data_IF_606159073244
#
_entry.id   IF_606159073244
#
_cell.length_a   1.000
_cell.length_b   1.000
_cell.length_c   1.000
_cell.angle_alpha   90.00
_cell.angle_beta   90.00
_cell.angle_gamma   90.00
#
_symmetry.space_group_name_H-M   'P 1'
#
loop_
_entity.id
_entity.type
_entity.pdbx_description
1 polymer ?
#
# COMPACT_ATOMS: atom_id res chain seq x y z
N UNK A 1 -22.67 -26.44 5.55
CA UNK A 1 -21.14 -25.30 4.25
C UNK A 1 -21.87 -24.37 3.64
N UNK A 2 -23.47 -24.19 3.03
CA UNK A 2 -24.09 -23.55 2.67
C UNK A 2 -24.42 -22.43 3.23
N UNK A 3 -24.52 -22.45 4.74
CA UNK A 3 -24.97 -21.03 5.63
C UNK A 3 -23.65 -20.07 5.44
N UNK A 4 -22.74 -20.92 5.90
CA UNK A 4 -21.32 -20.35 6.02
C UNK A 4 -20.73 -19.60 4.80
N UNK A 5 -21.04 -20.17 3.84
CA UNK A 5 -21.16 -19.46 2.40
C UNK A 5 -21.95 -18.48 2.35
N UNK A 6 -23.10 -17.97 2.56
CA UNK A 6 -24.01 -17.07 2.42
C UNK A 6 -23.49 -16.19 3.32
N UNK A 7 -22.73 -16.24 4.50
CA UNK A 7 -22.32 -15.42 5.60
C UNK A 7 -21.21 -14.78 4.76
N UNK A 8 -20.69 -15.45 4.46
CA UNK A 8 -18.83 -14.96 3.18
C UNK A 8 -19.61 -13.36 1.61
N UNK A 9 -20.49 -14.47 1.46
CA UNK A 9 -21.02 -13.29 0.28
C UNK A 9 -21.43 -12.42 0.79
N UNK A 10 -22.51 -12.25 2.32
CA UNK A 10 -22.90 -11.05 2.58
C UNK A 10 -21.57 -9.92 3.09
N UNK A 11 -20.39 -10.71 3.83
CA UNK A 11 -19.23 -9.70 4.39
C UNK A 11 -18.63 -9.19 3.06
N UNK A 12 -18.72 -9.96 1.77
CA UNK A 12 -17.91 -9.65 0.65
C UNK A 12 -18.79 -8.57 -0.19
N UNK A 13 -20.02 -7.98 0.15
CA UNK A 13 -20.65 -7.12 -0.29
C UNK A 13 -20.57 -5.86 0.37
N UNK A 14 -20.67 -6.26 1.94
CA UNK A 14 -19.92 -5.02 2.99
C UNK A 14 -19.00 -4.66 2.09
N UNK A 15 -17.53 -5.66 2.51
CA UNK A 15 -16.43 -4.91 1.91
C UNK A 15 -16.38 -3.92 1.07
N UNK A 16 -16.85 -4.85 -0.60
CA UNK A 16 -17.28 -4.21 -1.66
C UNK A 16 -17.94 -2.71 -1.19
N UNK A 17 -18.82 -2.39 -0.56
CA UNK A 17 -19.34 -1.25 -0.48
C UNK A 17 -18.50 -0.13 0.23
N UNK A 18 -18.26 -0.73 1.15
CA UNK A 18 -16.72 0.45 1.71
C UNK A 18 -15.86 0.53 1.28
N UNK A 19 -15.19 -0.24 0.36
CA UNK A 19 -14.31 0.06 -0.45
C UNK A 19 -14.82 1.23 -1.80
N UNK A 20 -15.82 1.28 -1.80
CA UNK A 20 -16.37 1.81 -3.47
C UNK A 20 -16.30 3.18 -3.43
N UNK A 21 -15.83 4.21 -2.36
CA UNK A 21 -15.47 5.32 -1.71
C UNK A 21 -14.39 5.33 -2.69
N UNK A 22 -13.17 4.74 -2.40
CA UNK A 22 -11.65 4.51 -2.71
C UNK A 22 -11.39 4.40 -4.60
N UNK A 23 -12.29 2.96 -4.81
CA UNK A 23 -12.27 2.54 -5.99
C UNK A 23 -12.60 4.50 -7.00
N UNK A 24 -14.31 4.50 -6.56
CA UNK A 24 -14.28 5.47 -7.27
C UNK A 24 -13.46 6.95 -7.17
N UNK A 25 -12.62 7.60 -6.00
CA UNK A 25 -11.95 8.16 -5.89
C UNK A 25 -10.56 8.28 -6.99
N UNK A 26 -9.96 6.76 -6.67
CA UNK A 26 -9.30 6.45 -8.20
C UNK A 26 -9.58 6.94 -8.91
N UNK A 27 -10.36 5.96 -9.72
CA UNK A 27 -11.29 6.44 -11.41
C UNK A 27 -11.32 7.68 -11.43
N UNK A 28 -11.80 8.67 -10.66
CA UNK A 28 -12.28 10.09 -10.70
C UNK A 28 -10.13 10.95 -10.37
N UNK A 29 -9.14 10.49 -10.00
CA UNK A 29 -8.14 10.94 -9.91
C UNK A 29 -7.59 10.57 -11.12
N UNK A 30 -7.81 9.31 -11.85
CA UNK A 30 -7.06 8.90 -13.00
C UNK A 30 -7.82 9.69 -14.24
N UNK A 31 -9.08 10.04 -14.24
CA UNK A 31 -9.38 11.25 -15.25
C UNK A 31 -8.81 12.70 -15.21
N UNK A 32 -8.91 13.33 -13.49
CA UNK A 32 -8.67 14.19 -13.56
C UNK A 32 -6.72 14.59 -13.59
N UNK A 33 -5.99 13.90 -13.02
CA UNK A 33 -4.79 14.28 -12.99
C UNK A 33 -4.45 13.97 -14.46
N UNK A 34 -2.99 14.14 -14.25
CA UNK A 34 -2.10 14.05 -15.70
C UNK A 34 -2.14 12.36 -16.07
N UNK A 35 -2.68 11.63 -16.97
CA UNK A 35 -2.02 10.61 -17.26
C UNK A 35 -1.04 9.78 -16.84
N UNK A 36 -1.10 8.71 -16.06
CA UNK A 36 0.56 8.47 -15.70
C UNK A 36 0.18 6.75 -15.65
N UNK A 37 1.43 6.28 -16.21
CA UNK A 37 1.14 4.83 -15.93
C UNK A 37 0.63 3.97 -15.18
N UNK A 38 1.68 4.20 -13.81
CA UNK A 38 0.96 3.64 -12.45
C UNK A 38 -0.48 4.20 -11.95
N UNK A 39 -0.83 5.58 -12.07
CA UNK A 39 -2.45 6.06 -12.26
C UNK A 39 -3.32 5.16 -12.44
N UNK A 40 -3.15 5.30 -14.20
CA UNK A 40 -3.86 3.86 -15.11
C UNK A 40 -3.98 2.71 -14.36
N UNK A 41 -2.95 1.72 -13.97
CA UNK A 41 -2.89 0.61 -13.70
C UNK A 41 -3.69 0.61 -12.32
N UNK A 42 -3.26 1.30 -11.28
CA UNK A 42 -3.90 1.61 -10.37
C UNK A 42 -5.37 1.98 -10.33
N UNK A 43 -5.82 2.20 -11.48
CA UNK A 43 -7.55 2.53 -11.70
C UNK A 43 -8.22 1.29 -12.29
N UNK A 44 -7.49 0.81 -13.07
CA UNK A 44 -7.74 -0.40 -13.71
C UNK A 44 -7.95 -1.83 -12.48
N UNK A 45 -7.13 -1.40 -11.68
CA UNK A 45 -6.83 -3.17 -10.98
C UNK A 45 -7.59 -2.93 -9.74
N UNK A 46 -8.03 -1.32 -9.20
CA UNK A 46 -9.37 -0.95 -8.19
C UNK A 46 -10.65 -1.63 -9.19
N UNK A 47 -10.69 -0.50 -10.54
CA UNK A 47 -11.94 -1.48 -10.93
C UNK A 47 -12.19 -2.64 -11.62
N UNK A 48 -11.47 -3.74 -11.74
CA UNK A 48 -11.33 -4.92 -12.30
C UNK A 48 -11.57 -5.98 -11.09
N UNK A 49 -11.25 -5.15 -9.59
CA UNK A 49 -11.49 -6.05 -8.40
C UNK A 49 -12.64 -6.43 -7.94
N UNK A 50 -13.68 -4.98 -8.39
CA UNK A 50 -14.76 -4.97 -8.13
C UNK A 50 -16.04 -5.88 -9.24
N UNK A 51 -15.95 -5.93 -10.40
CA UNK A 51 -16.60 -7.13 -11.25
C UNK A 51 -16.21 -8.91 -10.50
N UNK A 52 -15.03 -8.68 -10.57
CA UNK A 52 -14.64 -9.90 -10.17
C UNK A 52 -15.19 -10.03 -8.98
N UNK A 53 -15.02 -10.08 -7.84
CA UNK A 53 -15.84 -10.16 -6.36
C UNK A 53 -17.42 -10.00 -6.98
N UNK A 54 -17.93 -8.84 -7.86
CA UNK A 54 -19.56 -9.33 -7.81
C UNK A 54 -19.76 -9.77 -8.61
N UNK A 55 -19.26 -10.90 -9.61
CA UNK A 55 -19.62 -11.94 -10.24
C UNK A 55 -19.64 -13.30 -9.57
N UNK A 56 -18.58 -13.19 -8.58
CA UNK A 56 -18.60 -14.37 -7.20
C UNK A 56 -19.64 -14.18 -6.64
N UNK A 57 -20.89 -13.30 -6.39
CA UNK A 57 -21.52 -13.16 -5.62
C UNK A 57 -23.32 -13.75 -6.40
N UNK A 58 -23.76 -14.90 -5.82
CA UNK A 58 -24.63 -16.09 -6.13
C UNK A 58 -25.88 -15.27 -7.08
N UNK A 59 -26.51 -14.08 -6.55
CA UNK A 59 -27.57 -13.20 -6.90
C UNK A 59 -27.27 -12.50 -8.47
N UNK A 60 -25.93 -12.21 -8.67
CA UNK A 60 -25.45 -11.83 -8.76
C UNK A 60 -25.32 -13.05 -10.62
N UNK A 61 -24.27 -13.61 -10.27
CA UNK A 61 -24.11 -14.66 -10.60
C UNK A 61 -25.38 -15.47 -11.56
N UNK A 62 -26.31 -15.68 -11.11
CA UNK A 62 -27.52 -16.18 -12.02
C UNK A 62 -28.08 -15.24 -12.77
N UNK A 63 -28.24 -13.78 -12.65
CA UNK A 63 -28.21 -12.90 -13.88
C UNK A 63 -27.45 -13.17 -14.78
N UNK A 64 -26.23 -12.94 -14.63
CA UNK A 64 -25.24 -13.19 -15.93
C UNK A 64 -25.74 -14.10 -17.20
N UNK A 65 -25.62 -13.90 -18.29
CA UNK A 65 -25.40 -15.29 -19.41
C UNK A 65 -24.27 -16.00 -18.88
N UNK A 66 -24.71 -17.13 -20.06
CA UNK A 66 -23.65 -18.42 -19.49
C UNK A 66 -22.32 -17.98 -20.05
N UNK A 67 -22.15 -17.18 -21.15
CA UNK A 67 -20.67 -16.95 -21.70
C UNK A 67 -20.27 -15.53 -20.60
N UNK A 68 -20.87 -14.86 -20.28
CA UNK A 68 -19.58 -14.20 -19.52
C UNK A 68 -19.72 -15.00 -18.15
N UNK A 69 -20.70 -15.73 -17.33
CA UNK A 69 -20.40 -16.83 -16.41
C UNK A 69 -19.29 -17.64 -16.97
N UNK A 70 -19.09 -18.17 -17.90
CA UNK A 70 -17.77 -18.49 -18.54
C UNK A 70 -16.50 -18.37 -18.49
N UNK A 71 -16.65 -17.19 -19.05
CA UNK A 71 -15.14 -15.66 -19.19
C UNK A 71 -15.15 -15.55 -17.94
N UNK A 72 -15.96 -15.29 -16.58
CA UNK A 72 -15.74 -14.94 -15.40
C UNK A 72 -15.29 -16.11 -14.83
N UNK A 73 -15.54 -17.02 -14.54
CA UNK A 73 -14.94 -18.51 -14.27
C UNK A 73 -13.75 -18.85 -14.65
N UNK A 74 -13.00 -18.80 -16.08
CA UNK A 74 -12.28 -19.11 -16.51
C UNK A 74 -10.80 -17.97 -15.91
N UNK A 75 -11.42 -16.95 -15.44
CA UNK A 75 -10.26 -16.18 -14.88
C UNK A 75 -10.31 -14.43 -15.83
N UNK A 76 -10.84 -14.67 -16.46
CA UNK A 76 -10.64 -13.89 -17.63
C UNK A 76 -10.95 -12.63 -16.62
N UNK A 77 -11.40 -11.73 -15.95
CA UNK A 77 -11.43 -10.62 -14.86
C UNK A 77 -10.11 -10.59 -14.31
N UNK A 78 -9.79 -11.63 -13.53
CA UNK A 78 -8.43 -11.81 -12.66
C UNK A 78 -7.21 -12.12 -13.63
N UNK A 79 -7.16 -12.32 -14.53
CA UNK A 79 -6.18 -11.65 -15.75
C UNK A 79 -5.94 -10.00 -15.77
N UNK A 80 -6.84 -9.02 -16.20
CA UNK A 80 -6.73 -7.93 -15.95
C UNK A 80 -6.30 -7.67 -14.76
N UNK A 81 -6.94 -7.93 -13.25
CA UNK A 81 -6.60 -7.24 -11.77
C UNK A 81 -5.52 -8.17 -11.52
N UNK A 82 -4.55 -9.10 -12.03
CA UNK A 82 -3.27 -9.38 -11.98
C UNK A 82 -2.30 -8.74 -12.46
N UNK A 83 -2.80 -8.51 -13.62
CA UNK A 83 -2.15 -7.55 -14.62
C UNK A 83 -1.58 -6.28 -14.33
N UNK A 84 -2.55 -5.85 -14.20
CA UNK A 84 -2.46 -4.30 -13.57
C UNK A 84 -1.91 -4.38 -12.22
N UNK A 85 -2.59 -5.25 -11.36
CA UNK A 85 -1.94 -4.97 -10.08
C UNK A 85 -0.16 -5.41 -10.19
N UNK A 86 0.66 -6.15 -11.22
CA UNK A 86 1.82 -6.12 -11.09
C UNK A 86 2.48 -4.94 -12.07
N UNK A 87 1.87 -4.18 -12.99
CA UNK A 87 2.41 -2.56 -13.55
C UNK A 87 2.38 -1.61 -12.11
N UNK A 88 1.35 -1.49 -11.49
CA UNK A 88 1.61 -0.74 -10.49
C UNK A 88 2.66 -1.30 -9.57
N UNK A 89 2.86 -2.28 -9.02
CA UNK A 89 3.95 -2.32 -7.96
C UNK A 89 5.22 -2.54 -9.34
N UNK A 90 5.80 -2.51 -10.00
CA UNK A 90 6.93 -2.65 -10.81
C UNK A 90 7.39 -1.35 -11.08
N UNK A 91 6.36 -0.40 -11.21
CA UNK A 91 6.22 0.95 -11.43
C UNK A 91 7.04 1.86 -10.19
N UNK A 92 6.11 0.85 -8.75
CA UNK A 92 6.15 1.53 -7.39
C UNK A 92 7.65 1.15 -6.39
N UNK A 93 8.23 0.22 -7.07
CA UNK A 93 9.73 -0.67 -7.11
C UNK A 93 10.69 0.35 -8.05
N UNK A 94 10.35 1.27 -8.71
CA UNK A 94 11.47 2.10 -9.53
C UNK A 94 12.32 1.21 -9.95
N UNK A 95 12.18 0.38 -10.71
CA UNK A 95 13.54 -0.86 -11.53
C UNK A 95 14.17 0.81 -12.65
N UNK A 96 15.56 0.14 -12.06
CA UNK A 96 16.86 1.64 -12.42
C UNK A 96 16.93 1.40 -14.33
N UNK A 97 16.43 0.58 -15.22
CA UNK A 97 16.34 0.80 -16.41
C UNK A 97 14.55 0.54 -17.42
N UNK A 98 15.00 1.74 -17.31
CA UNK A 98 13.34 2.26 -18.28
C UNK A 98 13.51 1.55 -19.46
N UNK A 99 14.12 1.35 -20.46
CA UNK A 99 13.97 0.28 -21.64
C UNK A 99 13.72 -1.13 -21.25
N UNK A 100 14.44 -1.81 -20.09
CA UNK A 100 14.02 -2.88 -19.52
C UNK A 100 12.54 -2.71 -19.08
N UNK A 101 12.38 -1.92 -18.83
CA UNK A 101 10.89 -1.60 -17.81
C UNK A 101 9.84 -1.46 -18.57
N UNK A 102 9.92 -0.94 -19.68
CA UNK A 102 8.76 -0.96 -21.29
C UNK A 102 8.60 -1.92 -21.61
N UNK A 103 9.90 -2.58 -21.92
CA UNK A 103 10.20 -4.27 -22.44
C UNK A 103 8.99 -5.16 -21.90
N UNK A 104 9.46 -5.23 -20.36
CA UNK A 104 8.63 -5.94 -19.46
C UNK A 104 7.26 -6.04 -19.18
N UNK A 105 7.12 -4.62 -19.12
CA UNK A 105 5.30 -4.21 -18.98
C UNK A 105 4.77 -4.37 -20.41
N UNK A 106 5.17 -4.03 -21.59
CA UNK A 106 5.00 -4.31 -22.62
C UNK A 106 4.38 -5.83 -23.20
N UNK A 107 5.72 -6.82 -22.74
CA UNK A 107 5.49 -8.20 -22.39
C UNK A 107 4.23 -8.83 -21.62
N UNK A 108 4.15 -8.53 -20.62
CA UNK A 108 3.06 -8.33 -19.68
C UNK A 108 1.86 -7.97 -20.54
N UNK A 109 1.43 -7.07 -20.86
CA UNK A 109 0.23 -6.38 -21.41
C UNK A 109 -0.06 -7.28 -22.95
N UNK A 110 0.97 -7.74 -23.37
CA UNK A 110 0.59 -8.32 -24.90
C UNK A 110 0.21 -9.68 -24.17
N UNK A 111 0.84 -10.66 -23.26
CA UNK A 111 0.74 -11.38 -22.50
C UNK A 111 -0.69 -11.52 -22.39
N UNK A 112 -1.29 -10.69 -21.40
CA UNK A 112 -2.91 -10.43 -20.63
C UNK A 112 -3.99 -10.63 -21.87
N UNK A 113 -3.31 -9.46 -22.88
CA UNK A 113 -4.09 -9.28 -23.90
C UNK A 113 -4.64 -10.96 -24.83
N UNK A 114 -3.87 -11.57 -24.95
CA UNK A 114 -3.33 -13.01 -25.52
C UNK A 114 -4.33 -13.98 -25.20
N UNK A 115 -3.87 -14.15 -23.42
CA UNK A 115 -4.98 -15.01 -22.55
C UNK A 115 -6.34 -14.60 -22.36
N UNK A 116 -6.70 -12.79 -22.91
CA UNK A 116 -7.85 -12.66 -22.61
C UNK A 116 -8.66 -12.97 -23.38
N UNK A 117 -8.28 -12.87 -25.04
CA UNK A 117 -8.66 -12.63 -25.97
C UNK A 117 -8.56 -14.55 -26.47
N UNK A 118 -7.75 -15.53 -25.87
CA UNK A 118 -7.93 -16.97 -26.14
C UNK A 118 -8.96 -17.51 -25.26
N UNK A 119 -9.27 -16.83 -23.96
CA UNK A 119 -10.40 -17.16 -22.78
C UNK A 119 -11.37 -16.94 -23.59
N UNK A 120 -11.65 -15.34 -24.04
CA UNK A 120 -12.79 -15.10 -24.64
C UNK A 120 -13.55 -16.09 -26.13
N UNK A 121 -12.64 -16.37 -26.58
CA UNK A 121 -12.28 -17.70 -27.60
C UNK A 121 -13.47 -19.00 -27.34
N UNK A 122 -12.54 -19.52 -26.23
CA UNK A 122 -12.74 -20.71 -26.19
C UNK A 122 -14.20 -20.28 -24.84
N UNK A 123 -14.64 -19.64 -24.53
CA UNK A 123 -15.79 -19.29 -23.57
C UNK A 123 -16.95 -18.98 -24.40
N UNK A 124 -16.94 -18.36 -25.60
CA UNK A 124 -17.73 -17.93 -26.65
C UNK A 124 -19.27 -18.18 -26.81
N UNK A 125 -18.75 -19.96 -27.00
CA UNK A 125 -19.59 -20.68 -27.82
C UNK A 125 -20.24 -21.79 -26.27
N UNK A 126 -20.16 -21.72 -25.14
CA UNK A 126 -20.78 -21.78 -24.30
C UNK A 126 -22.29 -21.36 -24.02
N UNK A 127 -23.02 -22.86 -23.98
CA UNK A 127 -24.49 -22.23 -24.17
C UNK A 127 -25.09 -22.69 -22.54
N UNK A 128 -24.57 -23.39 -21.40
CA UNK A 128 -24.78 -23.41 -20.04
C UNK A 128 -23.57 -23.62 -19.74
N UNK A 129 -23.75 -23.07 -18.33
CA UNK A 129 -22.42 -23.25 -17.08
C UNK A 129 -23.39 -24.42 -16.10
N UNK A 130 -22.21 -25.69 -15.99
CA UNK A 130 -22.84 -26.35 -14.88
C UNK A 130 -22.68 -25.96 -13.56
N UNK A 131 -24.28 -26.91 -13.29
CA UNK A 131 -24.71 -25.91 -11.85
C UNK A 131 -25.73 -25.07 -12.26
N UNK A 132 -25.83 -24.20 -13.68
CA UNK A 132 -26.92 -23.36 -14.21
C UNK A 132 -26.59 -22.12 -13.08
N UNK A 133 -27.41 -21.39 -12.61
CA UNK A 133 -28.07 -20.05 -12.11
C UNK A 133 -27.21 -20.51 -10.79
N UNK A 134 -26.89 -21.74 -10.17
CA UNK A 134 -26.03 -21.76 -9.00
C UNK A 134 -24.93 -21.88 -8.80
N UNK A 135 -24.05 -20.52 -8.23
CA UNK A 135 -22.69 -20.97 -8.37
C UNK A 135 -22.08 -21.99 -7.38
N UNK A 136 -22.39 -22.03 -6.29
CA UNK A 136 -22.24 -23.23 -5.31
C UNK A 136 -22.28 -24.60 -5.80
N UNK A 137 -23.13 -24.45 -6.26
CA UNK A 137 -23.01 -25.86 -7.39
C UNK A 137 -21.85 -25.93 -8.64
N UNK A 138 -22.21 -24.64 -9.41
CA UNK A 138 -20.68 -24.84 -10.24
C UNK A 138 -19.46 -24.75 -10.02
N UNK A 139 -19.08 -24.65 -8.55
CA UNK A 139 -17.86 -24.60 -7.24
C UNK A 139 -17.45 -26.06 -6.92
N UNK A 140 -18.51 -26.71 -7.05
CA UNK A 140 -18.49 -27.50 -5.55
C UNK A 140 -18.38 -29.53 -6.60
N UNK A 141 -19.43 -29.22 -7.77
CA UNK A 141 -19.68 -30.66 -8.68
C UNK A 141 -18.88 -31.05 -9.58
N UNK A 142 -18.65 -32.11 -9.67
CA UNK A 142 -17.87 -32.52 -10.95
C UNK A 142 -18.45 -32.25 -12.03
N UNK A 143 -17.57 -31.68 -13.31
CA UNK A 143 -17.37 -31.70 -14.53
C UNK A 143 -16.92 -31.79 -15.56
N UNK A 144 -17.49 -32.85 -16.99
CA UNK A 144 -16.84 -33.44 -18.04
C UNK A 144 -17.41 -32.68 -19.25
N UNK A 145 -18.06 -31.72 -19.07
CA UNK A 145 -19.07 -31.62 -20.11
C UNK A 145 -18.59 -30.38 -21.37
N UNK A 146 -17.29 -29.49 -20.85
CA UNK A 146 -17.12 -28.62 -22.03
C UNK A 146 -15.54 -28.26 -21.97
N UNK A 147 -14.31 -29.00 -22.62
CA UNK A 147 -13.32 -28.65 -23.31
C UNK A 147 -12.62 -27.54 -23.17
N UNK A 148 -13.34 -26.83 -23.84
CA UNK A 148 -13.74 -25.33 -24.48
C UNK A 148 -13.12 -24.94 -22.48
N UNK A 149 -14.30 -24.66 -22.09
CA UNK A 149 -14.19 -24.12 -20.63
C UNK A 149 -12.89 -24.54 -19.68
N UNK A 150 -12.89 -25.83 -19.75
CA UNK A 150 -11.86 -26.69 -19.19
C UNK A 150 -10.64 -25.85 -19.54
N UNK A 151 -10.28 -25.70 -20.67
CA UNK A 151 -8.93 -25.43 -21.06
C UNK A 151 -8.85 -23.61 -20.58
N UNK A 152 -9.68 -22.73 -21.08
CA UNK A 152 -9.85 -21.70 -20.93
C UNK A 152 -9.59 -21.32 -19.17
N UNK A 153 -10.05 -22.19 -18.45
CA UNK A 153 -9.89 -22.20 -17.24
C UNK A 153 -8.52 -22.34 -16.93
N UNK A 154 -7.78 -23.52 -17.31
CA UNK A 154 -6.83 -23.17 -16.93
C UNK A 154 -5.39 -22.27 -17.53
N UNK A 155 -5.80 -22.03 -18.51
CA UNK A 155 -5.15 -20.72 -19.04
C UNK A 155 -4.90 -19.96 -18.59
N UNK A 156 -6.30 -19.28 -18.16
CA UNK A 156 -6.55 -17.72 -17.51
C UNK A 156 -5.72 -17.96 -15.87
N UNK A 157 -5.91 -19.05 -15.22
CA UNK A 157 -5.86 -18.98 -13.56
C UNK A 157 -3.83 -19.57 -13.81
N UNK A 158 -3.74 -20.13 -14.56
CA UNK A 158 -2.42 -20.01 -14.32
C UNK A 158 -1.55 -19.12 -14.87
N UNK A 159 -2.36 -18.28 -15.66
CA UNK A 159 -1.54 -17.01 -15.74
C UNK A 159 -1.55 -15.95 -15.17
N UNK A 160 -2.49 -15.95 -14.26
CA UNK A 160 -2.86 -15.21 -13.31
C UNK A 160 -2.25 -15.60 -11.63
N UNK A 161 -2.14 -16.90 -11.73
CA UNK A 161 -1.25 -17.39 -10.68
C UNK A 161 0.16 -17.13 -10.97
N UNK A 162 0.81 -17.19 -12.09
CA UNK A 162 2.23 -16.94 -12.63
C UNK A 162 2.49 -15.39 -12.16
N UNK A 163 1.39 -14.74 -12.74
CA UNK A 163 1.23 -12.78 -12.60
C UNK A 163 1.62 -12.54 -10.97
N UNK A 164 0.98 -13.06 -10.03
CA UNK A 164 0.83 -13.00 -8.84
C UNK A 164 2.00 -13.88 -8.09
N UNK A 165 2.53 -15.06 -8.57
CA UNK A 165 3.46 -15.43 -7.76
C UNK A 165 4.70 -14.69 -7.64
N UNK A 166 4.98 -13.98 -9.67
CA UNK A 166 5.78 -13.10 -10.05
C UNK A 166 5.94 -11.45 -9.17
N UNK A 167 4.61 -11.11 -8.82
CA UNK A 167 4.45 -9.88 -7.97
C UNK A 167 4.95 -9.82 -6.52
N UNK A 168 4.26 -10.97 -5.42
CA UNK A 168 5.06 -11.51 -4.73
C UNK A 168 6.37 -11.91 -4.60
N UNK A 169 7.33 -12.54 -5.33
CA UNK A 169 8.68 -12.28 -5.16
C UNK A 169 9.49 -11.23 -5.80
N UNK A 170 8.91 -10.64 -6.59
CA UNK A 170 9.66 -9.35 -6.80
C UNK A 170 9.41 -8.30 -5.48
N UNK A 171 8.39 -8.09 -4.62
CA UNK A 171 7.63 -6.96 -3.74
C UNK A 171 8.77 -7.48 -2.72
N UNK A 172 8.91 -9.42 -2.36
CA UNK A 172 10.17 -9.63 -1.44
C UNK A 172 11.55 -9.49 -1.60
N UNK A 173 12.26 -9.18 -2.83
CA UNK A 173 13.30 -8.81 -3.64
C UNK A 173 13.15 -7.62 -3.63
N UNK A 174 12.72 -6.53 -3.12
CA UNK A 174 12.72 -5.01 -3.21
C UNK A 174 12.26 -4.22 -1.90
N UNK A 175 12.40 -5.14 -0.60
CA UNK A 175 11.67 -4.62 0.06
C UNK A 175 13.19 -3.63 1.11
N UNK A 176 12.50 -2.70 1.29
CA UNK A 176 13.29 -1.21 2.73
C UNK A 176 12.34 -1.41 3.36
N UNK A 177 13.23 -0.63 4.62
CA UNK A 177 12.63 -0.75 6.09
C UNK A 177 11.71 0.48 5.97
N UNK A 178 10.91 1.08 5.21
CA UNK A 178 10.51 2.39 5.22
C UNK A 178 8.66 1.71 5.31
N UNK A 179 7.88 3.09 5.35
CA UNK A 179 6.47 2.94 5.85
C UNK A 179 5.86 2.14 3.87
N UNK A 180 6.78 3.27 3.08
CA UNK A 180 6.56 2.28 1.49
C UNK A 180 6.97 0.75 1.09
N UNK A 181 8.15 0.23 1.84
CA UNK A 181 8.72 -0.95 1.75
C UNK A 181 7.59 -1.79 2.26
N UNK A 182 6.98 -1.14 3.90
CA UNK A 182 6.63 -2.44 4.20
C UNK A 182 4.93 -2.54 3.94
N UNK A 183 4.34 -1.79 3.31
CA UNK A 183 3.05 -1.79 2.47
C UNK A 183 3.51 -2.41 1.34
N UNK A 184 4.32 -2.43 0.53
CA UNK A 184 4.88 -3.38 -0.44
C UNK A 184 5.15 -4.93 -0.28
N UNK A 185 5.34 -5.13 1.26
CA UNK A 185 5.52 -6.48 1.93
C UNK A 185 4.00 -7.02 2.01
N UNK A 186 3.25 -6.30 2.56
CA UNK A 186 1.85 -6.74 2.18
C UNK A 186 1.25 -7.10 1.37
N UNK A 187 1.67 -6.32 0.63
CA UNK A 187 1.14 -6.18 -1.19
C UNK A 187 1.57 -7.45 -2.07
N UNK A 188 2.81 -7.89 -1.56
CA UNK A 188 3.66 -8.96 -1.71
C UNK A 188 2.75 -10.17 -1.37
N UNK A 189 2.66 -10.42 0.17
CA UNK A 189 2.02 -11.36 0.88
C UNK A 189 0.44 -11.50 0.51
N UNK A 190 -0.08 -10.50 0.09
CA UNK A 190 -1.77 -10.48 -0.32
C UNK A 190 -1.76 -11.51 -1.36
N UNK A 191 -0.82 -10.89 -2.74
CA UNK A 191 -0.42 -11.72 -4.09
C UNK A 191 -0.26 -12.78 -4.21
N UNK A 192 1.18 -13.44 -3.12
CA UNK A 192 0.86 -14.73 -2.50
C UNK A 192 -0.35 -15.35 -2.42
N UNK A 193 -0.71 -14.86 -1.47
CA UNK A 193 -2.23 -15.83 -0.68
C UNK A 193 -3.18 -15.88 -2.06
N UNK A 194 -3.31 -14.74 -2.77
CA UNK A 194 -4.33 -14.72 -3.68
C UNK A 194 -3.85 -15.78 -4.84
N UNK A 195 -2.67 -16.19 -5.24
CA UNK A 195 -1.94 -17.17 -6.07
C UNK A 195 -2.60 -18.56 -5.82
N UNK A 196 -1.98 -18.64 -4.42
CA UNK A 196 -2.22 -19.94 -3.72
C UNK A 196 -3.76 -20.35 -3.85
N UNK A 197 -4.76 -19.55 -3.25
CA UNK A 197 -6.21 -19.50 -3.86
C UNK A 197 -6.66 -19.96 -5.43
N UNK A 198 -5.77 -19.55 -6.22
CA UNK A 198 -6.01 -19.23 -7.68
C UNK A 198 -5.42 -20.59 -8.17
N UNK A 199 -4.16 -21.13 -7.70
CA UNK A 199 -3.85 -22.69 -8.01
C UNK A 199 -4.36 -23.27 -7.05
N UNK A 200 -4.82 -23.50 -5.90
CA UNK A 200 -5.45 -24.81 -4.92
C UNK A 200 -7.01 -24.78 -5.91
N UNK A 201 -7.93 -24.10 -5.73
CA UNK A 201 -9.24 -23.72 -6.68
C UNK A 201 -9.36 -23.68 -7.91
N UNK A 202 -8.77 -23.06 -8.98
CA UNK A 202 -8.36 -22.87 -10.03
C UNK A 202 -7.70 -23.44 -11.42
N UNK A 203 -7.17 -24.54 -10.43
CA UNK A 203 -6.06 -25.11 -11.47
C UNK A 203 -6.36 -26.77 -10.73
N UNK A 204 -6.06 -27.06 -9.35
CA UNK A 204 -6.14 -28.24 -8.67
C UNK A 204 -7.76 -28.60 -8.48
N UNK A 205 -8.61 -27.77 -8.21
CA UNK A 205 -9.82 -28.47 -8.12
C UNK A 205 -10.81 -28.55 -9.21
N UNK A 206 -10.07 -27.69 -10.05
CA UNK A 206 -10.77 -28.27 -12.14
C UNK A 206 -10.13 -29.21 -12.71
N UNK A 207 -8.66 -29.64 -12.18
CA UNK A 207 -8.46 -30.95 -12.50
C UNK A 207 -9.23 -32.15 -11.88
N UNK A 208 -9.28 -32.37 -10.67
CA UNK A 208 -10.26 -33.09 -9.95
C UNK A 208 -11.63 -32.96 -10.37
N UNK A 209 -12.24 -31.89 -11.00
CA UNK A 209 -13.65 -31.80 -11.49
C UNK A 209 -13.48 -32.34 -12.38
N UNK A 210 -12.82 -32.12 -13.72
CA UNK A 210 -12.88 -32.87 -14.85
C UNK A 210 -12.07 -34.30 -14.75
N UNK A 211 -11.81 -34.62 -13.97
CA UNK A 211 -11.56 -36.33 -13.60
C UNK A 211 -13.24 -36.87 -13.00
N UNK A 212 -13.65 -36.05 -12.35
CA UNK A 212 -15.13 -36.62 -12.57
C UNK A 212 -14.90 -36.45 -10.47
N UNK A 213 -14.10 -35.98 -9.96
CA UNK A 213 -13.79 -36.34 -8.41
C UNK A 213 -14.53 -34.92 -8.13
N UNK A 214 -15.27 -34.91 -7.14
CA UNK A 214 -15.17 -33.88 -5.73
C UNK A 214 -14.14 -33.77 -5.33
N UNK A 215 -13.61 -32.15 -5.46
CA UNK A 215 -12.43 -30.79 -5.22
C UNK A 215 -12.06 -32.12 -3.36
N UNK A 216 -11.04 -32.53 -3.11
CA UNK A 216 -10.64 -32.40 -1.95
C UNK A 216 -10.60 -31.25 -0.92
N UNK A 217 -11.10 -31.44 0.40
CA UNK A 217 -10.77 -30.11 1.35
C UNK A 217 -9.91 -28.91 0.96
N UNK A 218 -8.54 -29.46 1.01
CA UNK A 218 -7.69 -28.64 0.74
C UNK A 218 -7.78 -27.66 0.05
N UNK A 219 -8.08 -27.72 -1.89
CA UNK A 219 -8.30 -27.35 -2.96
C UNK A 219 -9.54 -26.80 -2.60
N UNK A 220 -10.50 -27.78 -1.99
CA UNK A 220 -12.28 -27.08 -1.73
C UNK A 220 -12.29 -25.42 -1.42
N UNK A 221 -13.74 -24.90 -1.52
CA UNK A 221 -14.35 -23.45 -1.25
C UNK A 221 -13.09 -22.90 0.27
N UNK A 222 -13.31 -23.47 1.18
CA UNK A 222 -12.85 -23.03 2.51
C UNK A 222 -11.85 -22.46 2.38
N UNK A 223 -10.68 -23.47 1.38
CA UNK A 223 -8.71 -22.91 1.19
C UNK A 223 -9.00 -21.52 0.37
N UNK A 224 -9.87 -21.75 -0.67
CA UNK A 224 -10.10 -20.42 -1.14
C UNK A 224 -10.41 -19.08 -0.88
N UNK A 225 -11.71 -19.28 0.20
CA UNK A 225 -12.27 -18.10 0.74
C UNK A 225 -11.28 -17.52 1.89
N UNK A 226 -11.26 -18.22 2.45
CA UNK A 226 -9.84 -17.95 3.61
C UNK A 226 -8.48 -17.53 2.78
N UNK A 227 -7.72 -18.15 1.90
CA UNK A 227 -6.95 -17.20 1.43
C UNK A 227 -6.93 -16.14 0.52
N UNK A 228 -8.25 -15.93 -0.15
CA UNK A 228 -9.10 -14.81 -0.78
C UNK A 228 -8.81 -13.71 0.37
N UNK A 229 -9.45 -13.62 1.32
CA UNK A 229 -9.84 -12.84 2.23
C UNK A 229 -9.03 -12.59 3.17
N UNK A 230 -7.52 -13.46 3.54
CA UNK A 230 -6.43 -12.97 3.41
C UNK A 230 -5.55 -12.26 2.80
N UNK A 231 -5.93 -12.58 1.78
CA UNK A 231 -5.07 -11.62 0.53
C UNK A 231 -6.36 -10.27 0.56
N UNK A 232 -7.31 -10.06 0.66
CA UNK A 232 -8.03 -8.70 0.39
C UNK A 232 -7.92 -7.58 1.82
N UNK A 233 -7.49 -8.70 3.20
CA UNK A 233 -7.06 -7.91 4.53
C UNK A 233 -5.73 -7.28 4.39
N UNK A 234 -4.87 -8.36 3.72
CA UNK A 234 -3.64 -7.94 3.58
C UNK A 234 -3.78 -6.43 2.55
N UNK A 235 -4.20 -6.72 1.29
CA UNK A 235 -4.31 -5.61 0.44
C UNK A 235 -4.49 -4.56 1.20
N UNK A 236 -5.89 -4.41 1.65
CA UNK A 236 -6.47 -3.18 2.48
C UNK A 236 -5.32 -2.09 3.15
N UNK A 237 -4.43 -3.22 3.89
CA UNK A 237 -3.60 -2.97 5.11
C UNK A 237 -2.46 -2.54 4.44
N UNK A 238 -1.76 -2.83 3.35
CA UNK A 238 -0.58 -2.30 2.28
C UNK A 238 -0.94 -1.48 1.83
N UNK A 239 -2.07 -0.82 1.43
CA UNK A 239 -2.79 0.46 0.89
C UNK A 239 -2.81 1.64 1.99
N UNK A 240 -3.26 1.26 3.20
CA UNK A 240 -3.53 1.91 4.05
C UNK A 240 -1.98 2.30 4.96
N UNK A 241 -1.23 1.59 5.28
CA UNK A 241 -0.18 1.42 6.01
C UNK A 241 1.25 2.63 5.52
N UNK A 242 1.09 2.95 4.23
CA UNK A 242 2.05 4.20 4.59
C UNK A 242 1.82 5.05 4.84
N UNK A 243 0.22 5.35 4.49
CA UNK A 243 -0.23 7.51 4.78
C UNK A 243 -0.55 7.15 6.12
N UNK A 244 -1.03 5.90 7.17
CA UNK A 244 -1.06 5.82 8.40
C UNK A 244 0.14 5.98 9.37
N UNK A 245 1.34 5.45 8.99
CA UNK A 245 3.17 4.78 9.20
C UNK A 245 3.54 7.01 9.10
N UNK A 246 3.11 7.33 7.79
CA UNK A 246 3.66 8.61 7.53
C UNK A 246 2.77 10.03 8.60
N UNK A 247 1.39 9.50 9.16
CA UNK A 247 0.64 10.50 9.37
C UNK A 247 1.01 10.37 11.43
N UNK A 248 1.44 8.94 11.58
CA UNK A 248 1.66 8.70 12.92
C UNK A 248 3.25 9.09 13.49
N UNK A 249 4.06 9.02 12.27
CA UNK A 249 5.63 9.45 12.39
C UNK A 249 5.35 11.16 12.77
N UNK A 250 4.70 11.90 11.58
CA UNK A 250 4.56 13.51 11.83
C UNK A 250 4.09 13.71 13.17
N UNK A 251 2.66 12.85 13.40
CA UNK A 251 2.25 13.33 14.98
C UNK A 251 3.50 13.27 15.92
N UNK A 252 3.80 12.09 15.80
CA UNK A 252 4.99 11.99 16.96
C UNK A 252 6.45 12.80 16.82
N UNK A 253 7.03 13.47 15.68
CA UNK A 253 7.52 14.23 15.34
C UNK A 253 7.18 15.88 15.86
N UNK A 254 5.91 16.13 15.87
CA UNK A 254 5.23 17.37 15.89
C UNK A 254 4.77 17.65 17.08
N UNK A 255 4.37 16.74 18.52
CA UNK A 255 4.75 16.22 19.72
C UNK A 255 5.94 16.99 20.05
N UNK A 256 7.23 16.12 19.66
CA UNK A 256 8.53 16.18 20.42
C UNK A 256 8.81 17.62 19.98
N UNK A 257 8.69 18.15 19.13
CA UNK A 257 9.12 19.62 18.31
C UNK A 257 8.26 20.89 19.24
N UNK A 258 6.72 20.26 19.66
CA UNK A 258 5.75 21.38 20.26
C UNK A 258 6.52 21.98 21.61
N UNK A 259 7.28 21.62 22.19
CA UNK A 259 7.94 22.45 23.51
C UNK A 259 8.56 23.07 23.64
N UNK A 260 9.98 22.86 22.48
CA UNK A 260 10.66 24.22 22.04
C UNK A 260 10.08 24.95 21.23
N UNK A 261 9.25 24.74 20.63
CA UNK A 261 8.77 25.68 19.65
C UNK A 261 7.89 26.41 20.21
N UNK A 262 7.15 25.66 21.33
CA UNK A 262 6.02 27.07 21.77
C UNK A 262 6.84 28.53 22.81
N UNK A 263 7.61 27.86 23.56
CA UNK A 263 8.38 28.09 23.50
C UNK A 263 9.37 29.44 23.22
N UNK A 264 9.46 29.30 21.86
CA UNK A 264 10.39 30.00 21.02
C UNK A 264 9.27 31.08 20.27
N UNK A 265 8.29 31.16 20.13
CA UNK A 265 6.79 31.34 19.52
C UNK A 265 6.61 32.38 20.76
N UNK A 266 7.02 32.06 21.83
CA UNK A 266 5.85 32.61 23.29
C UNK A 266 7.43 34.66 23.60
N UNK A 267 8.88 34.07 22.63
CA UNK A 267 9.93 34.85 22.92
C UNK A 267 9.99 35.68 21.24
N UNK A 268 9.06 35.19 20.65
CA UNK A 268 9.18 35.60 19.14
C UNK A 268 7.96 35.37 18.31
N UNK A 269 7.26 36.22 18.89
CA UNK A 269 5.66 36.13 17.93
C UNK A 269 5.40 35.77 16.71
N UNK A 270 6.34 36.40 15.70
CA UNK A 270 6.26 36.38 14.41
C UNK A 270 6.98 35.16 14.00
N UNK A 271 6.98 34.41 14.69
CA UNK A 271 7.62 33.20 13.74
C UNK A 271 6.66 31.96 13.54
N UNK A 272 5.47 32.71 13.89
CA UNK A 272 4.29 31.24 13.45
C UNK A 272 3.11 32.04 12.68
N UNK A 273 3.03 32.50 11.53
CA UNK A 273 2.16 33.36 10.94
C UNK A 273 1.29 32.14 10.81
N UNK A 274 -0.28 32.32 10.44
CA UNK A 274 -1.51 32.13 10.01
C UNK A 274 -1.19 31.33 9.01
N UNK A 275 -1.87 29.63 9.41
CA UNK A 275 -1.29 28.91 8.39
C UNK A 275 -2.73 28.31 7.74
N UNK A 276 -2.34 28.25 6.25
CA UNK A 276 -2.87 28.26 5.15
C UNK A 276 -4.35 27.08 5.42
N UNK A 277 -5.42 27.18 4.81
CA UNK A 277 -6.47 26.06 5.07
C UNK A 277 -5.86 24.80 4.44
N UNK A 278 -5.77 24.28 4.93
CA UNK A 278 -5.66 22.58 4.59
C UNK A 278 -4.44 21.88 4.45
N UNK A 279 -3.35 22.80 4.98
CA UNK A 279 -1.79 22.08 4.91
C UNK A 279 -2.01 20.52 5.73
N UNK A 280 -1.31 19.98 4.78
CA UNK A 280 -1.11 18.26 5.18
C UNK A 280 -0.27 18.26 6.60
N UNK A 281 -0.64 17.67 7.42
CA UNK A 281 0.30 17.32 8.47
C UNK A 281 1.90 16.78 8.07
N UNK A 282 2.31 16.22 6.92
CA UNK A 282 3.47 15.82 6.94
C UNK A 282 4.24 17.24 6.44
N UNK A 283 3.89 18.18 5.84
CA UNK A 283 3.98 19.36 5.43
C UNK A 283 4.45 20.31 6.63
N UNK A 284 3.67 20.29 7.85
CA UNK A 284 4.14 21.05 9.24
C UNK A 284 5.52 20.66 9.69
N UNK A 285 5.93 19.63 9.26
CA UNK A 285 7.29 18.82 9.96
C UNK A 285 7.80 19.94 9.72
N UNK A 286 8.81 19.90 8.09
CA UNK A 286 9.65 20.62 7.87
C UNK A 286 9.45 21.92 8.07
N UNK A 287 8.23 22.83 8.59
CA UNK A 287 7.66 24.02 8.58
C UNK A 287 8.46 24.49 10.28
N UNK A 288 7.84 23.40 10.75
CA UNK A 288 7.96 23.25 12.70
C UNK A 288 9.58 23.34 12.42
N UNK A 289 10.51 22.88 11.78
CA UNK A 289 11.92 22.67 12.00
C UNK A 289 12.42 23.99 11.53
N UNK A 290 11.81 24.53 10.28
CA UNK A 290 12.30 25.69 9.85
C UNK A 290 12.40 27.01 11.44
N UNK A 291 10.53 26.91 11.37
CA UNK A 291 10.46 28.09 12.93
C UNK A 291 11.25 27.86 13.96
N UNK A 292 12.00 26.55 14.37
CA UNK A 292 12.58 26.16 15.67
C UNK A 292 13.88 27.09 15.06
N UNK A 293 14.92 26.54 13.84
CA UNK A 293 15.77 27.09 13.52
C UNK A 293 15.89 28.92 13.46
N UNK A 294 15.01 29.64 12.87
CA UNK A 294 14.92 31.12 12.91
C UNK A 294 15.13 31.33 14.40
N UNK A 295 14.00 30.80 15.29
CA UNK A 295 13.70 30.88 16.46
C UNK A 295 15.09 30.89 17.79
N UNK A 296 15.96 29.66 17.38
CA UNK A 296 17.40 29.81 17.86
C UNK A 296 18.23 30.86 17.27
N UNK A 297 18.50 31.11 16.14
CA UNK A 297 18.76 31.91 15.44
C UNK A 297 19.01 33.85 16.31
N UNK A 298 17.32 34.04 16.09
CA UNK A 298 17.00 35.45 16.71
C UNK A 298 17.48 34.88 18.88
N UNK A 299 17.11 34.60 19.00
CA UNK A 299 17.67 33.87 20.44
C UNK A 299 19.10 34.04 20.60
N UNK A 300 19.65 33.55 19.57
CA UNK A 300 20.93 33.69 19.91
C UNK A 300 21.86 35.50 19.09
N UNK A 301 20.67 36.03 18.31
CA UNK A 301 21.12 37.48 18.07
C UNK A 301 20.77 38.24 19.50
N UNK A 302 19.56 38.02 20.13
CA UNK A 302 18.98 38.93 21.87
C UNK A 302 19.92 38.52 22.11
N UNK A 303 20.49 37.47 22.64
CA UNK A 303 21.73 36.75 23.96
C UNK A 303 23.08 37.43 23.29
N UNK A 304 23.60 38.12 22.42
CA UNK A 304 24.98 38.52 21.53
C UNK A 304 25.86 37.49 20.98
N UNK A 305 25.27 36.22 20.99
CA UNK A 305 26.00 34.79 20.58
C UNK A 305 27.42 35.24 20.15
N UNK A 306 28.52 34.90 20.48
CA UNK A 306 29.63 34.86 19.45
C UNK A 306 29.55 34.35 18.63
N UNK A 307 29.66 34.48 17.23
CA UNK A 307 30.23 33.90 15.95
C UNK A 307 30.92 32.15 16.15
N UNK A 308 32.30 33.05 16.71
CA UNK A 308 32.79 32.04 16.52
C UNK A 308 34.27 31.85 18.27
N UNK A 309 33.95 30.93 18.82
CA UNK A 309 35.02 31.24 20.09
C UNK A 309 35.58 29.81 20.90
N UNK A 310 34.70 28.66 20.38
CA UNK A 310 35.23 27.17 20.79
C UNK A 310 34.62 26.60 20.30
N UNK A 311 35.50 25.38 19.98
CA UNK A 311 34.92 24.42 19.05
C UNK A 311 33.72 23.77 20.04
N UNK A 312 32.22 22.57 19.48
CA UNK A 312 31.48 22.72 19.98
C UNK A 312 32.12 21.34 20.88
N UNK A 313 31.88 20.71 22.21
CA UNK A 313 31.93 19.45 22.70
C UNK A 313 32.28 18.20 21.73
N UNK A 314 33.07 17.56 21.57
CA UNK A 314 33.22 16.37 20.65
C UNK A 314 31.62 15.33 21.32
N UNK A 315 32.46 15.44 22.33
CA UNK A 315 30.97 14.36 23.30
C UNK A 315 29.10 14.84 22.80
N UNK A 316 28.77 14.16 21.99
CA UNK A 316 27.45 14.44 21.49
C UNK A 316 26.13 14.91 22.50
N UNK A 317 26.57 14.04 23.75
CA UNK A 317 25.58 13.68 24.97
C UNK A 317 25.70 15.16 25.91
N UNK A 318 27.09 15.90 26.00
CA UNK A 318 27.56 17.05 26.45
C UNK A 318 27.06 18.38 25.57
N UNK A 319 27.50 18.45 24.36
CA UNK A 319 26.65 18.79 23.16
C UNK A 319 25.73 19.15 23.29
N UNK A 320 24.70 18.46 23.25
CA UNK A 320 22.91 18.58 23.54
C UNK A 320 22.88 18.93 24.54
N UNK A 321 23.50 18.72 25.40
CA UNK A 321 22.76 19.15 26.73
C UNK A 321 23.43 20.33 27.28
N UNK A 322 24.58 20.94 26.63
CA UNK A 322 25.03 22.70 26.87
C UNK A 322 24.23 23.32 26.19
N UNK A 323 23.65 23.12 24.60
CA UNK A 323 22.73 23.46 23.73
C UNK A 323 21.31 23.90 24.12
N UNK A 324 20.85 22.91 25.08
CA UNK A 324 19.20 22.73 26.29
C UNK A 324 19.70 23.17 27.09
N UNK A 325 20.53 23.34 27.97
CA UNK A 325 20.89 24.47 28.62
C UNK A 325 20.65 25.87 28.98
N UNK A 326 21.77 26.29 27.69
CA UNK A 326 21.47 27.29 26.99
C UNK A 326 20.27 28.19 26.47
N UNK A 327 19.16 27.24 25.73
CA UNK A 327 17.94 27.68 25.31
C UNK A 327 17.39 27.86 26.61
N UNK A 328 17.44 26.84 27.50
CA UNK A 328 17.32 26.93 28.98
C UNK A 328 17.08 28.37 29.54
N UNK A 329 18.22 28.87 29.50
CA UNK A 329 18.58 30.27 30.12
C UNK A 329 20.02 30.38 30.58
N UNK A 330 20.60 29.24 30.34
CA UNK A 330 21.95 29.31 31.20
C UNK A 330 22.71 29.61 30.26
N UNK A 331 24.13 30.24 30.89
CA UNK A 331 25.22 30.27 29.77
C UNK A 331 26.46 29.52 29.93
N UNK A 332 26.21 28.37 28.98
CA UNK A 332 27.44 27.01 29.37
C UNK A 332 28.89 27.99 28.91
N UNK A 333 29.83 27.77 29.51
CA UNK A 333 31.19 28.49 29.11
C UNK A 333 31.59 27.95 27.86
N UNK A 334 31.86 28.66 26.78
CA UNK A 334 32.44 28.71 25.68
C UNK A 334 31.62 29.08 24.57
N UNK A 335 30.31 28.65 24.73
CA UNK A 335 29.15 28.75 24.00
C UNK A 335 29.39 29.61 22.76
N UNK A 336 28.73 29.42 21.65
CA UNK A 336 29.14 29.63 20.49
C UNK A 336 27.74 29.73 19.11
N UNK A 337 27.63 30.43 18.24
CA UNK A 337 26.77 30.44 17.06
C UNK A 337 26.62 28.77 17.20
N UNK A 338 28.25 28.84 16.62
CA UNK A 338 28.31 27.19 16.03
C UNK A 338 27.68 26.08 16.66
N UNK A 339 27.81 25.67 18.08
CA UNK A 339 27.13 25.20 18.62
C UNK A 339 25.49 24.72 18.48
N UNK A 340 24.82 25.53 17.85
CA UNK A 340 23.82 25.42 17.38
C UNK A 340 23.34 24.85 15.73
N UNK A 341 24.10 24.39 15.24
CA UNK A 341 24.68 24.04 13.75
C UNK A 341 24.79 22.58 13.89
N UNK A 342 23.99 21.49 13.25
CA UNK A 342 24.34 20.33 13.41
C UNK A 342 25.50 19.76 13.48
N UNK A 343 25.84 19.01 13.85
CA UNK A 343 27.80 18.26 14.65
C UNK A 343 27.65 16.64 13.59
N UNK A 344 28.48 16.93 12.39
CA UNK A 344 28.70 15.83 11.30
C UNK A 344 28.64 14.60 12.43
N UNK A 345 27.67 13.37 11.89
CA UNK A 345 27.38 13.67 10.21
C UNK A 345 25.42 14.08 10.83
N UNK A 346 25.43 14.77 11.02
CA UNK A 346 23.71 14.95 11.43
C UNK A 346 23.32 16.18 10.41
N UNK A 347 22.47 15.95 9.89
CA UNK A 347 21.38 16.82 9.24
C UNK A 347 20.77 18.02 10.32
N UNK A 348 20.70 19.46 9.87
CA UNK A 348 19.94 20.03 10.48
C UNK A 348 18.63 19.63 11.00
N UNK A 349 17.53 19.30 10.02
CA UNK A 349 16.65 19.08 10.78
C UNK A 349 16.53 17.42 11.70
N UNK A 350 17.27 16.86 11.82
CA UNK A 350 18.02 15.38 12.69
C UNK A 350 18.58 16.63 13.83
N UNK A 351 19.47 17.34 13.88
CA UNK A 351 19.84 17.61 15.18
C UNK A 351 18.48 18.61 16.13
N UNK A 352 18.10 19.60 15.36
CA UNK A 352 16.99 19.90 16.11
C UNK A 352 15.74 19.25 16.48
N UNK A 353 15.38 18.08 15.86
CA UNK A 353 14.89 16.98 16.43
C UNK A 353 15.48 16.79 18.16
N UNK A 354 16.80 16.33 17.68
CA UNK A 354 17.86 15.85 18.82
C UNK A 354 17.37 16.77 20.22
N UNK A 355 17.79 18.35 19.68
CA UNK A 355 17.43 19.22 20.75
C UNK A 355 16.31 19.11 21.31
N UNK A 356 14.95 19.08 20.55
CA UNK A 356 13.83 19.46 21.48
C UNK A 356 13.18 18.00 22.03
N UNK A 357 14.10 16.49 22.15
CA UNK A 357 13.94 15.29 22.15
C UNK A 357 14.86 15.57 24.10
N UNK A 358 15.79 16.21 24.24
CA UNK A 358 16.22 16.30 25.08
C UNK A 358 15.71 17.68 26.20
N UNK A 359 14.99 18.82 25.12
CA UNK A 359 14.32 20.08 25.71
C UNK A 359 13.18 19.54 26.33
N UNK A 360 12.31 18.70 26.03
CA UNK A 360 11.00 17.83 26.65
C UNK A 360 11.68 16.86 28.04
N UNK A 361 12.91 16.17 27.60
CA UNK A 361 13.30 15.23 28.75
C UNK A 361 13.56 15.98 30.10
N UNK A 362 14.63 17.39 29.52
CA UNK A 362 14.99 18.65 30.80
C UNK A 362 13.75 19.09 31.67
N UNK A 363 12.48 19.32 31.29
CA UNK A 363 11.64 20.09 31.60
C UNK A 363 10.77 18.89 32.05
N UNK A 364 10.74 17.79 32.62
CA UNK A 364 9.81 16.71 32.63
C UNK A 364 10.80 16.16 33.89
N UNK A 365 11.68 16.05 34.66
CA UNK A 365 12.52 16.00 35.63
C UNK A 365 12.34 17.40 36.26
N UNK A 366 11.57 17.55 37.63
CA UNK A 366 11.76 18.24 38.24
C UNK A 366 12.92 18.48 39.05
N UNK A 367 13.35 19.43 39.16
CA UNK A 367 14.39 19.56 40.45
C UNK A 367 14.12 20.02 42.01
#
# INVERSE_FOLDING_TARGET
MRWFWDHCQALELVVLALAAPAVLYRGWRWWTDRPSLPLAAGAIFAVSIWPWALCDIEPIWRRLPPQIQAFHAAGGIGVLASASAWVLVVEACGMADHVSRRKKIRRLVVGAAVTLATIAALTSSVVSTPGGGDFFTYLTEPRRDSLGLFAATLIGHIFAAGVLAHLALLTVRRMDRTPAGRGLRLLGAAGGAVAMAVITRGVCAELFQWHGYRPPPWCGLTVQTSAITAGAVLAISALTWPPLALRHQARRTLRQLRPLRDGLIELFPGLAPPQPFGTRLTDLVPEWIGQIQDGLSLMAQCRNLPLENAAPPQDRMKHVQAAVDWIGGQSPLGMSVSWLQAPPPLTNAEWIRVLANAFHLGRSTPA
#
